data_IF_385767059044
#
_entry.id   IF_385767059044
#
_cell.length_a   1.000
_cell.length_b   1.000
_cell.length_c   1.000
_cell.angle_alpha   90.00
_cell.angle_beta   90.00
_cell.angle_gamma   90.00
#
_symmetry.space_group_name_H-M   'P 1'
#
loop_
_entity.id
_entity.type
_entity.pdbx_description
1 polymer ?
#
# COMPACT_ATOMS: atom_id res chain seq x y z
N UNK A 1 -5.25 10.52 17.85
CA UNK A 1 -6.53 9.98 17.70
C UNK A 1 -7.14 10.56 19.06
N UNK A 2 -6.86 11.20 20.35
CA UNK A 2 -7.28 11.92 21.12
C UNK A 2 -8.30 12.73 20.42
N UNK A 3 -7.70 13.83 20.17
CA UNK A 3 -8.24 14.89 19.48
C UNK A 3 -8.59 15.28 18.19
N UNK A 4 -9.23 13.47 17.73
CA UNK A 4 -9.86 13.76 16.65
C UNK A 4 -8.62 13.71 15.32
N UNK A 5 -7.28 14.14 15.60
CA UNK A 5 -6.54 14.12 14.47
C UNK A 5 -6.30 12.89 14.03
N UNK A 6 -6.34 12.23 13.23
CA UNK A 6 -6.21 10.55 12.58
C UNK A 6 -5.16 10.13 11.72
N UNK A 7 -4.68 11.60 11.10
CA UNK A 7 -3.98 10.93 9.77
C UNK A 7 -2.73 12.34 10.08
N UNK A 8 -2.74 12.94 11.46
CA UNK A 8 -1.35 14.05 11.66
C UNK A 8 -0.69 13.55 13.17
N UNK A 9 0.26 13.92 13.35
CA UNK A 9 1.06 13.63 14.59
C UNK A 9 1.12 15.35 15.19
N UNK A 10 1.40 15.08 16.77
CA UNK A 10 0.94 16.50 17.44
C UNK A 10 1.81 17.90 16.99
N UNK A 11 2.55 17.87 15.65
CA UNK A 11 3.05 18.75 15.25
C UNK A 11 1.96 19.18 13.87
N UNK A 12 0.69 18.63 13.75
CA UNK A 12 0.20 18.27 12.41
C UNK A 12 0.89 18.15 10.88
N UNK A 13 1.66 17.17 11.29
CA UNK A 13 2.53 16.55 9.97
C UNK A 13 1.83 15.59 9.63
N UNK A 14 1.68 15.02 8.37
CA UNK A 14 1.16 13.77 7.71
C UNK A 14 1.96 13.53 7.41
N UNK A 15 2.15 11.73 8.58
CA UNK A 15 3.38 11.30 8.62
C UNK A 15 3.74 10.30 6.95
N UNK A 16 2.63 10.27 6.56
CA UNK A 16 2.38 10.10 4.73
C UNK A 16 2.58 10.66 3.93
N UNK A 17 3.58 11.50 4.04
CA UNK A 17 3.64 12.64 3.07
C UNK A 17 5.55 13.11 3.59
N UNK A 18 6.16 12.33 4.90
CA UNK A 18 7.61 13.07 5.43
C UNK A 18 8.71 11.87 4.67
N UNK A 19 8.20 10.92 4.20
CA UNK A 19 9.20 9.86 3.59
C UNK A 19 10.34 9.80 2.22
N UNK A 20 9.79 11.02 1.68
CA UNK A 20 11.08 11.81 0.62
C UNK A 20 10.59 12.93 0.56
N UNK A 21 11.82 13.81 0.20
CA UNK A 21 12.29 13.29 -0.46
C UNK A 21 13.73 13.06 0.58
N UNK A 22 13.77 13.47 1.62
CA UNK A 22 14.55 13.40 2.94
C UNK A 22 13.92 13.31 4.32
N UNK A 23 13.23 11.86 4.82
CA UNK A 23 12.90 12.09 6.52
C UNK A 23 13.49 13.17 7.01
N UNK A 24 13.15 14.04 7.72
CA UNK A 24 13.71 14.76 8.63
C UNK A 24 13.75 13.70 10.08
N UNK A 25 15.27 13.28 10.28
CA UNK A 25 15.19 12.19 11.46
C UNK A 25 14.79 12.65 13.29
N UNK A 26 14.65 13.65 13.22
CA UNK A 26 14.14 15.16 14.64
C UNK A 26 12.80 15.26 14.32
N UNK A 27 12.00 15.09 13.05
CA UNK A 27 10.52 15.64 12.95
C UNK A 27 9.89 13.99 12.68
N UNK A 28 10.10 13.02 12.10
CA UNK A 28 9.82 11.94 11.39
C UNK A 28 11.11 10.95 11.67
N UNK A 29 11.41 10.56 13.11
CA UNK A 29 12.34 9.58 13.71
C UNK A 29 11.56 8.11 12.81
N UNK A 30 10.87 7.70 13.49
CA UNK A 30 9.89 6.44 12.76
C UNK A 30 9.95 6.27 10.99
N UNK A 31 10.07 6.99 10.37
CA UNK A 31 9.77 7.01 8.64
C UNK A 31 11.12 7.38 8.21
N UNK A 32 12.43 7.73 8.78
CA UNK A 32 13.93 8.11 8.60
C UNK A 32 14.17 6.66 8.86
N UNK A 33 13.91 6.04 9.73
CA UNK A 33 14.65 4.69 10.39
C UNK A 33 14.11 3.74 9.20
N UNK A 34 12.84 3.77 9.00
CA UNK A 34 12.19 2.51 8.30
C UNK A 34 13.03 2.67 7.14
N UNK A 35 12.91 3.78 6.29
CA UNK A 35 13.94 4.29 4.96
C UNK A 35 15.45 3.91 4.71
N UNK A 36 16.20 3.73 6.01
CA UNK A 36 17.53 3.24 6.38
C UNK A 36 17.33 1.86 6.43
N UNK A 37 16.45 1.16 7.34
CA UNK A 37 16.03 -0.44 6.99
C UNK A 37 15.79 -0.84 5.89
N UNK A 38 14.65 -0.31 5.10
CA UNK A 38 14.53 -0.59 3.91
C UNK A 38 15.55 -0.48 2.87
N UNK A 39 16.52 0.40 2.72
CA UNK A 39 17.85 0.54 2.25
C UNK A 39 19.31 -0.42 2.83
N UNK A 40 19.05 -0.71 3.65
CA UNK A 40 19.99 -1.51 4.50
C UNK A 40 19.33 -2.97 3.78
N UNK A 41 18.12 -3.29 3.78
CA UNK A 41 18.08 -4.77 3.20
C UNK A 41 17.65 -4.77 2.22
N UNK A 42 17.69 -4.29 0.99
CA UNK A 42 17.50 -4.03 -0.41
C UNK A 42 19.30 -4.30 -0.86
N UNK A 43 20.37 -3.54 -0.26
CA UNK A 43 21.65 -4.50 -0.11
C UNK A 43 21.94 -5.09 0.15
N UNK A 44 21.05 -6.17 0.87
CA UNK A 44 21.91 -7.79 1.22
C UNK A 44 21.84 -8.69 -0.22
N UNK A 45 22.39 -9.81 -0.06
CA UNK A 45 21.82 -11.04 -0.85
C UNK A 45 20.67 -11.65 -0.94
N UNK A 46 19.63 -11.57 -1.67
CA UNK A 46 18.56 -11.99 -2.15
C UNK A 46 17.44 -10.81 -1.17
N UNK A 47 18.09 -9.65 -1.00
CA UNK A 47 17.68 -8.47 -1.23
C UNK A 47 16.16 -7.83 -0.10
N UNK A 48 15.53 -6.94 -0.58
CA UNK A 48 14.23 -6.90 -0.21
C UNK A 48 13.06 -6.77 -1.21
N UNK A 49 12.53 -8.04 -1.39
CA UNK A 49 11.40 -8.18 -2.00
C UNK A 49 10.20 -7.87 -2.58
N UNK A 50 9.65 -7.28 -1.40
CA UNK A 50 7.97 -6.48 -1.67
C UNK A 50 8.44 -5.98 -0.38
N UNK A 51 7.42 -4.46 -0.63
CA UNK A 51 7.15 -3.49 0.26
C UNK A 51 5.75 -3.12 0.66
N UNK A 52 4.97 -3.30 1.29
CA UNK A 52 3.76 -3.16 1.45
C UNK A 52 3.13 -2.58 2.63
N UNK A 53 2.75 -1.14 2.54
CA UNK A 53 2.33 -0.25 3.48
C UNK A 53 0.76 -0.15 3.65
N UNK A 54 0.30 -0.67 4.81
CA UNK A 54 -1.25 -1.22 4.92
C UNK A 54 -2.25 0.38 5.16
N UNK A 55 -2.81 0.11 4.46
CA UNK A 55 -3.94 1.35 4.67
C UNK A 55 -4.96 0.90 4.70
N UNK A 56 -6.38 1.54 5.32
CA UNK A 56 -7.68 1.77 5.28
C UNK A 56 -8.29 2.88 4.65
N UNK A 57 -9.17 2.72 3.69
CA UNK A 57 -10.01 3.55 2.75
C UNK A 57 -11.61 3.86 3.39
N UNK A 58 -11.63 5.20 3.48
CA UNK A 58 -13.04 5.47 3.61
C UNK A 58 -14.14 5.04 2.70
N UNK A 59 -13.69 5.49 1.47
CA UNK A 59 -14.85 5.88 0.39
C UNK A 59 -14.96 4.68 -0.98
N UNK A 60 -14.03 4.27 -1.31
CA UNK A 60 -13.71 2.90 -2.32
C UNK A 60 -14.03 1.46 -1.57
N UNK A 61 -14.89 1.16 -2.07
CA UNK A 61 -14.90 -0.34 -1.45
C UNK A 61 -14.17 -1.80 -1.77
N UNK A 62 -14.01 -2.93 -1.18
CA UNK A 62 -13.43 -3.91 -1.33
C UNK A 62 -11.39 -3.76 -1.31
N UNK A 63 -10.99 -4.44 -1.54
CA UNK A 63 -9.09 -4.55 -1.50
C UNK A 63 -8.82 -3.90 -2.74
N UNK A 64 -7.68 -3.04 -2.49
CA UNK A 64 -6.79 -2.87 -4.22
C UNK A 64 -5.72 -2.70 -3.51
N UNK A 65 -4.98 -1.21 -4.04
CA UNK A 65 -3.59 -1.17 -4.58
C UNK A 65 -3.25 -0.24 -5.39
N UNK A 66 -2.35 1.22 -4.07
CA UNK A 66 -1.71 2.18 -5.31
C UNK A 66 -0.38 1.39 -5.60
N UNK A 67 0.25 1.31 -6.16
CA UNK A 67 1.17 1.32 -7.24
C UNK A 67 2.56 2.44 -7.19
N UNK A 68 3.66 1.99 -7.78
CA UNK A 68 4.48 3.40 -8.57
C UNK A 68 4.08 3.13 -10.45
N UNK A 69 3.92 4.50 -10.80
CA UNK A 69 4.77 4.48 -12.24
C UNK A 69 6.06 4.41 -12.18
N UNK A 70 6.64 3.27 -12.98
CA UNK A 70 8.17 2.85 -13.07
C UNK A 70 8.43 3.46 -14.93
N UNK A 71 9.04 4.27 -15.04
CA UNK A 71 9.44 4.33 -17.22
C UNK A 71 10.08 3.20 -17.59
N UNK A 72 10.45 2.44 -16.77
CA UNK A 72 11.14 0.42 -17.40
C UNK A 72 9.80 -0.10 -17.20
N UNK A 73 9.65 -1.16 -18.52
CA UNK A 73 8.39 -1.55 -19.09
C UNK A 73 8.62 -2.52 -18.43
N UNK A 74 9.83 -3.25 -18.43
CA UNK A 74 10.10 -4.27 -17.10
C UNK A 74 9.57 -4.62 -15.94
N UNK A 75 10.05 -3.15 -15.32
CA UNK A 75 9.58 -2.92 -14.29
C UNK A 75 8.40 -2.76 -13.48
N UNK A 76 7.95 -2.01 -14.78
CA UNK A 76 6.29 -1.37 -14.88
C UNK A 76 4.97 -3.27 -15.08
N UNK A 77 5.83 -3.70 -15.51
CA UNK A 77 4.89 -5.10 -16.08
C UNK A 77 4.88 -5.81 -14.70
N UNK A 78 6.30 -6.21 -14.10
CA UNK A 78 6.35 -7.06 -12.69
C UNK A 78 5.60 -5.97 -11.62
N UNK A 79 5.91 -4.56 -11.65
CA UNK A 79 4.75 -4.03 -10.44
C UNK A 79 3.32 -4.51 -10.71
N UNK A 80 2.61 -4.50 -11.76
CA UNK A 80 1.27 -4.86 -11.84
C UNK A 80 0.59 -6.13 -11.60
N UNK A 81 1.99 -6.78 -11.96
CA UNK A 81 1.57 -8.68 -12.21
C UNK A 81 1.56 -8.98 -10.60
N UNK A 82 2.11 -8.44 -9.25
CA UNK A 82 1.68 -8.40 -8.24
C UNK A 82 0.21 -8.24 -7.81
N UNK A 83 -0.43 -7.22 -8.48
CA UNK A 83 -1.51 -6.95 -8.27
C UNK A 83 -2.73 -8.22 -9.03
N UNK A 84 -2.41 -8.38 -9.91
CA UNK A 84 -3.38 -9.70 -11.13
C UNK A 84 -3.18 -10.84 -10.10
N UNK A 85 -2.19 -10.88 -9.64
CA UNK A 85 -2.01 -12.55 -8.71
C UNK A 85 -2.52 -12.33 -7.93
N UNK A 86 -2.63 -11.20 -6.61
CA UNK A 86 -3.35 -11.14 -5.92
C UNK A 86 -5.27 -11.36 -6.53
N UNK A 87 -5.62 -10.54 -7.52
CA UNK A 87 -6.58 -10.71 -7.89
C UNK A 87 -7.69 -12.11 -8.17
N UNK A 88 -6.39 -12.91 -8.75
CA UNK A 88 -6.18 -14.30 -9.14
C UNK A 88 -6.90 -15.28 -7.99
N UNK A 89 -6.24 -14.90 -6.92
CA UNK A 89 -6.09 -15.50 -5.60
C UNK A 89 -6.97 -15.47 -4.65
N UNK A 90 -7.56 -14.17 -5.09
CA UNK A 90 -8.73 -13.17 -3.52
C UNK A 90 -9.69 -13.42 -4.54
N UNK A 91 -11.02 -13.59 -3.78
CA UNK A 91 -12.24 -13.42 -4.35
C UNK A 91 -12.69 -11.82 -4.22
N UNK A 92 -11.87 -10.45 -3.00
CA UNK A 92 -11.97 -9.82 -2.46
C UNK A 92 -11.62 -8.60 -3.09
N UNK A 93 -10.08 -8.85 -3.75
CA UNK A 93 -9.24 -7.92 -4.34
C UNK A 93 -9.84 -7.26 -6.09
N UNK A 94 -9.49 -5.81 -5.92
CA UNK A 94 -10.47 -5.39 -6.92
C UNK A 94 -8.99 -4.89 -7.91
N UNK A 95 -9.02 -5.69 -8.75
CA UNK A 95 -7.60 -5.44 -9.52
C UNK A 95 -7.89 -3.92 -10.12
N UNK A 96 -9.23 -4.10 -10.64
CA UNK A 96 -9.74 -3.05 -11.66
C UNK A 96 -9.66 -2.00 -10.87
N UNK A 97 -9.66 -1.22 -9.53
CA UNK A 97 -9.55 -0.18 -8.40
C UNK A 97 -8.12 0.19 -8.41
N UNK A 98 -7.57 -0.90 -8.60
CA UNK A 98 -5.90 -0.10 -8.53
C UNK A 98 -5.73 0.74 -9.71
N UNK A 99 -4.33 1.26 -8.72
CA UNK A 99 -3.47 2.64 -9.81
C UNK A 99 -2.29 2.77 -9.36
N UNK A 100 -1.71 2.95 -11.02
CA UNK A 100 -0.29 2.81 -11.18
C UNK A 100 0.16 3.78 -11.82
N UNK A 101 -0.63 4.98 -12.21
CA UNK A 101 -0.89 6.05 -12.76
C UNK A 101 0.66 6.99 -12.13
N UNK A 102 1.41 7.33 -13.00
CA UNK A 102 2.26 9.06 -12.12
C UNK A 102 1.59 10.03 -11.83
N UNK A 103 0.39 10.11 -12.26
CA UNK A 103 -0.11 11.37 -11.31
C UNK A 103 -0.84 11.14 -10.09
N UNK A 104 -1.12 9.73 -9.99
CA UNK A 104 -1.65 9.77 -8.69
C UNK A 104 -0.20 9.11 -7.65
N UNK A 105 0.97 8.81 -8.25
CA UNK A 105 2.33 8.74 -7.17
C UNK A 105 2.55 10.28 -7.20
N UNK A 106 2.04 11.28 -8.29
CA UNK A 106 2.52 13.08 -8.15
C UNK A 106 1.30 13.50 -7.67
N UNK A 107 0.36 13.56 -7.46
CA UNK A 107 -0.65 14.02 -6.75
C UNK A 107 -0.41 14.82 -5.29
N UNK A 108 -0.79 15.75 -5.53
CA UNK A 108 -0.54 17.00 -4.62
C UNK A 108 -2.06 16.71 -3.80
N UNK A 109 -1.88 17.15 -2.27
CA UNK A 109 -3.26 16.94 -1.67
C UNK A 109 -4.04 18.43 -1.86
N UNK A 110 -5.01 18.40 -1.82
CA UNK A 110 -5.95 20.00 -2.51
C UNK A 110 -6.05 20.67 -1.17
N UNK A 111 -6.88 21.47 -1.20
CA UNK A 111 -6.93 22.98 -0.44
C UNK A 111 -7.89 22.88 0.67
N UNK A 112 -8.80 21.75 0.55
CA UNK A 112 -9.26 21.02 2.12
C UNK A 112 -8.75 19.98 3.01
N UNK A 113 -7.49 19.96 2.56
CA UNK A 113 -6.56 18.38 2.97
C UNK A 113 -6.43 19.31 4.23
N UNK A 114 -5.84 18.19 5.30
CA UNK A 114 -4.95 18.39 6.31
C UNK A 114 -3.83 18.91 6.03
N UNK A 115 -3.19 18.42 5.20
CA UNK A 115 -1.88 18.86 4.55
C UNK A 115 -2.04 19.37 3.15
N UNK A 116 -2.97 20.69 3.25
CA UNK A 116 -2.56 21.48 1.56
C UNK A 116 -1.60 21.39 0.96
N UNK A 117 -1.48 20.95 -0.33
CA UNK A 117 -0.07 20.87 -1.15
C UNK A 117 1.01 20.13 -0.87
N UNK A 118 0.92 19.21 0.30
CA UNK A 118 1.91 18.23 0.28
C UNK A 118 1.53 17.03 -0.62
N UNK A 119 2.87 16.42 -1.49
CA UNK A 119 2.99 15.21 -2.74
C UNK A 119 2.45 14.18 -1.87
N UNK A 120 2.03 13.37 -2.71
CA UNK A 120 1.90 12.11 -2.45
C UNK A 120 3.20 10.85 -2.70
N UNK A 121 3.87 12.27 -3.41
CA UNK A 121 5.30 12.24 -3.51
C UNK A 121 6.12 11.50 -2.37
N UNK A 122 6.04 11.92 -1.44
CA UNK A 122 6.27 11.99 0.59
C UNK A 122 5.71 10.59 1.00
N UNK A 123 4.62 9.37 0.39
CA UNK A 123 4.33 8.96 0.35
C UNK A 123 5.56 7.55 0.65
N UNK A 124 5.19 6.48 1.61
CA UNK A 124 6.38 5.26 2.15
C UNK A 124 6.32 4.47 0.93
N UNK A 125 5.42 4.19 0.31
CA UNK A 125 5.75 3.30 -1.14
C UNK A 125 6.70 3.78 -2.01
N UNK A 126 6.42 5.23 -2.63
CA UNK A 126 7.20 6.28 -3.27
C UNK A 126 8.62 6.45 -3.11
N UNK A 127 8.66 6.52 -0.98
CA UNK A 127 10.15 6.61 -1.07
C UNK A 127 10.78 5.50 -0.97
N UNK A 128 10.08 4.18 -0.81
CA UNK A 128 10.39 3.06 -0.78
C UNK A 128 11.38 2.46 -2.30
N UNK A 129 10.63 3.01 -3.06
CA UNK A 129 11.17 2.73 -4.75
C UNK A 129 11.77 3.23 -4.82
N UNK A 130 11.86 4.66 -4.12
CA UNK A 130 13.29 6.05 -5.05
C UNK A 130 14.78 5.50 -3.93
N UNK A 131 14.71 5.21 -2.51
CA UNK A 131 15.71 4.86 -1.78
C UNK A 131 16.03 3.46 -2.78
N UNK A 132 15.45 2.19 -2.66
CA UNK A 132 15.59 1.13 -2.73
C UNK A 132 15.98 0.63 -4.26
N UNK A 133 15.14 1.09 -5.34
CA UNK A 133 14.85 0.93 -6.40
C UNK A 133 14.24 -0.18 -6.76
N UNK A 134 12.97 -0.68 -5.61
CA UNK A 134 12.47 -1.99 -5.50
C UNK A 134 10.77 -1.37 -6.34
N UNK A 135 11.02 -2.24 -7.28
CA UNK A 135 9.52 -2.37 -8.21
C UNK A 135 8.49 -2.36 -7.51
N UNK A 136 8.45 -3.39 -6.72
CA UNK A 136 7.72 -4.08 -5.77
C UNK A 136 6.82 -3.59 -4.57
N UNK A 137 6.96 -2.03 -4.32
CA UNK A 137 6.98 -1.35 -3.71
C UNK A 137 5.48 -0.85 -3.43
N UNK A 138 4.01 -0.70 -2.76
CA UNK A 138 3.04 -0.55 -2.32
C UNK A 138 2.25 -0.04 -1.61
N UNK A 139 1.18 0.43 -1.78
CA UNK A 139 0.12 0.68 -0.58
C UNK A 139 -1.37 -0.35 -0.79
N UNK A 140 -1.65 -0.70 0.20
CA UNK A 140 -2.77 -1.71 0.26
C UNK A 140 -3.89 -1.22 0.55
N UNK A 141 -4.64 -0.92 0.44
CA UNK A 141 -5.98 -0.14 0.47
C UNK A 141 -7.28 -0.96 1.20
N UNK A 142 -7.41 -1.37 2.30
CA UNK A 142 -8.94 -2.13 2.22
C UNK A 142 -10.05 -1.11 2.97
N UNK A 143 -11.37 -1.31 2.77
CA UNK A 143 -12.17 -0.09 3.11
C UNK A 143 -12.63 -0.89 4.68
N UNK A 144 -12.90 0.05 4.91
CA UNK A 144 -12.99 0.13 6.62
C UNK A 144 -14.37 -0.89 7.27
N UNK A 145 -14.92 -0.73 6.32
CA UNK A 145 -16.68 -1.69 6.98
C UNK A 145 -17.28 -2.10 5.97
N UNK A 146 -16.72 -2.33 4.19
CA UNK A 146 -17.18 -3.16 2.75
C UNK A 146 -15.76 -3.91 2.75
N UNK A 147 -16.20 -5.18 2.42
CA UNK A 147 -16.20 -5.96 1.02
C UNK A 147 -16.53 -5.88 0.15
N UNK A 148 -15.91 -6.11 -1.05
CA UNK A 148 -16.54 -6.68 -2.16
C UNK A 148 -15.68 -7.76 -2.83
N UNK A 149 -16.96 -8.69 -3.18
CA UNK A 149 -16.63 -9.95 -4.08
C UNK A 149 -16.46 -8.91 -5.62
N UNK A 150 -15.43 -9.10 -6.35
CA UNK A 150 -15.14 -8.90 -7.07
C UNK A 150 -14.45 -10.03 -8.12
N UNK A 151 -14.08 -11.27 -7.56
CA UNK A 151 -13.22 -12.25 -8.63
C UNK A 151 -14.04 -13.94 -8.07
N UNK A 152 -14.54 -14.53 -9.20
CA UNK A 152 -14.37 -15.69 -9.15
C UNK A 152 -13.08 -17.05 -8.78
N UNK A 153 -12.85 -17.33 -7.67
CA UNK A 153 -11.73 -18.15 -7.17
C UNK A 153 -11.75 -19.26 -7.59
N UNK A 154 -11.49 -20.28 -8.17
CA UNK A 154 -11.72 -21.67 -8.09
C UNK A 154 -11.14 -22.31 -7.10
N UNK A 155 -11.73 -23.27 -6.33
CA UNK A 155 -11.65 -23.80 -5.06
C UNK A 155 -10.20 -24.35 -5.33
N UNK A 156 -9.09 -24.50 -4.56
CA UNK A 156 -8.12 -25.54 -4.21
C UNK A 156 -8.08 -27.12 -4.77
N UNK A 157 -7.74 -27.21 -5.45
CA UNK A 157 -7.29 -29.36 -6.29
C UNK A 157 -6.72 -29.45 -5.55
N UNK A 158 -6.67 -30.50 -4.67
CA UNK A 158 -5.44 -31.14 -4.01
C UNK A 158 -5.33 -31.36 -2.89
N UNK A 159 -4.15 -32.08 -2.34
CA UNK A 159 -4.45 -32.27 -0.76
C UNK A 159 -3.31 -31.23 -0.42
N UNK A 160 -3.37 -29.94 -0.73
CA UNK A 160 -2.93 -28.62 -0.28
C UNK A 160 -3.79 -27.52 0.39
N UNK A 161 -5.07 -28.36 0.08
CA UNK A 161 -6.67 -27.44 -0.10
C UNK A 161 -6.76 -27.28 1.25
N UNK A 162 -6.57 -27.62 2.26
CA UNK A 162 -6.54 -27.93 3.71
C UNK A 162 -5.98 -26.48 4.42
N UNK A 163 -5.04 -26.51 4.14
CA UNK A 163 -4.19 -25.46 4.69
C UNK A 163 -4.63 -23.71 4.26
N UNK A 164 -5.54 -23.37 4.02
CA UNK A 164 -6.21 -22.26 3.91
C UNK A 164 -7.68 -22.16 3.94
N UNK A 165 -8.54 -23.06 4.38
CA UNK A 165 -10.16 -22.76 4.93
C UNK A 165 -9.97 -21.40 5.89
N UNK A 166 -10.36 -20.42 6.30
CA UNK A 166 -10.43 -19.62 7.15
C UNK A 166 -11.86 -20.19 7.84
N UNK A 167 -11.75 -19.94 9.23
CA UNK A 167 -12.95 -20.86 9.78
C UNK A 167 -13.98 -20.23 9.62
N UNK A 168 -15.39 -21.35 9.33
CA UNK A 168 -16.49 -20.75 8.87
C UNK A 168 -16.98 -19.34 9.65
N UNK A 169 -17.12 -18.49 9.35
CA UNK A 169 -17.89 -17.33 10.90
C UNK A 169 -19.52 -17.90 10.82
N UNK A 170 -19.43 -18.29 12.48
CA UNK A 170 -20.89 -18.71 12.45
C UNK A 170 -21.68 -17.07 12.16
N UNK A 171 -22.76 -18.25 11.58
CA UNK A 171 -24.03 -17.13 11.50
C UNK A 171 -24.63 -16.52 12.45
N UNK A 172 -24.89 -15.03 11.62
CA UNK A 172 -24.99 -13.57 12.59
C UNK A 172 -26.36 -14.18 13.47
N UNK A 173 -26.50 -14.13 14.24
CA UNK A 173 -27.73 -14.72 15.64
C UNK A 173 -28.51 -13.22 15.62
N UNK A 174 -29.42 -13.32 14.33
CA UNK A 174 -30.84 -12.12 14.83
C UNK A 174 -30.77 -11.40 15.91
#
# INVERSE_FOLDING_TARGET
VHRGHYRHDSFGVNLNRVYWPSPDSEKAPAQAALMVLAKAASTRPKGLALFVDLHAHASKRGVFIYGNHLEDTEQHIENRLYALLLSVNSSHFDYHACNFSKEHMLRCDGPSAATPGASAEGSARVACMRYTGLARAYTLECNYNCGRLTNNVPKASGEGAQRGASPERPATIT
#
